data_IF_838765037087
#
_entry.id   IF_838765037087
#
_cell.length_a   1.000
_cell.length_b   1.000
_cell.length_c   1.000
_cell.angle_alpha   90.00
_cell.angle_beta   90.00
_cell.angle_gamma   90.00
#
_symmetry.space_group_name_H-M   'P 1'
#
loop_
_entity.id
_entity.type
_entity.pdbx_description
1 polymer ?
#
# COMPACT_ATOMS: atom_id res chain seq x y z
N UNK A 1 -4.20 14.82 33.33
CA UNK A 1 -3.76 15.34 32.07
C UNK A 1 -3.69 13.62 31.02
N UNK A 2 -4.51 13.43 30.30
CA UNK A 2 -4.13 12.53 29.55
C UNK A 2 -3.20 12.38 28.08
N UNK A 3 -2.36 11.55 27.95
CA UNK A 3 -1.37 11.85 27.21
C UNK A 3 -1.70 11.14 26.02
N UNK A 4 -3.03 10.87 25.62
CA UNK A 4 -3.52 9.62 24.45
C UNK A 4 -4.16 10.34 23.22
N UNK A 5 -3.71 12.04 22.96
CA UNK A 5 -4.22 12.77 22.02
C UNK A 5 -3.94 12.81 20.95
N UNK A 6 -2.56 12.00 20.82
CA UNK A 6 -2.58 12.33 19.45
C UNK A 6 -1.49 11.23 18.98
N UNK A 7 -3.12 10.07 18.35
CA UNK A 7 -2.09 8.65 18.19
C UNK A 7 -1.27 8.69 17.14
N UNK A 8 -0.47 8.60 17.15
CA UNK A 8 0.81 8.89 16.21
C UNK A 8 2.02 7.33 16.87
N UNK A 9 1.26 6.16 17.52
CA UNK A 9 1.86 5.34 17.75
C UNK A 9 1.48 3.65 16.90
N UNK A 10 1.53 3.70 15.66
CA UNK A 10 1.52 2.68 14.96
C UNK A 10 2.49 3.72 13.63
N UNK A 11 3.43 3.54 13.12
CA UNK A 11 3.83 3.72 11.74
C UNK A 11 2.50 3.39 10.88
N UNK A 12 1.83 4.33 10.64
CA UNK A 12 1.02 4.12 9.97
C UNK A 12 1.29 3.43 8.48
N UNK A 13 1.32 1.95 8.71
CA UNK A 13 1.12 1.13 7.12
C UNK A 13 0.13 1.56 6.08
N UNK A 14 0.28 1.46 5.27
CA UNK A 14 -0.64 1.29 4.43
C UNK A 14 -0.74 -0.27 3.60
N UNK A 15 -1.84 -0.78 3.75
CA UNK A 15 -1.52 -2.24 3.54
C UNK A 15 -2.27 -2.34 2.04
N UNK A 16 -1.02 -3.06 1.09
CA UNK A 16 -0.90 -3.44 -0.17
C UNK A 16 -1.84 -4.95 -0.42
N UNK A 17 -2.99 -5.21 -0.96
CA UNK A 17 -3.14 -6.45 -1.49
C UNK A 17 -3.29 -6.91 -2.60
N UNK A 18 -2.61 -7.68 -3.72
CA UNK A 18 -2.39 -8.06 -4.70
C UNK A 18 -4.23 -8.48 -5.12
N UNK A 19 -4.62 -7.77 -5.86
CA UNK A 19 -5.96 -7.97 -6.79
C UNK A 19 -5.41 -9.32 -7.59
N UNK A 20 -6.37 -10.30 -7.60
CA UNK A 20 -6.63 -11.42 -8.39
C UNK A 20 -7.04 -10.65 -9.84
N UNK A 21 -6.98 -9.75 -9.66
CA UNK A 21 -7.38 -9.37 -11.68
C UNK A 21 -6.00 -9.12 -11.72
N UNK A 22 -5.77 -9.84 -13.01
CA UNK A 22 -4.64 -9.58 -14.40
C UNK A 22 -5.63 -9.54 -15.45
N UNK A 23 -5.23 -7.89 -16.10
CA UNK A 23 -5.60 -8.21 -17.65
C UNK A 23 -4.28 -7.39 -18.58
N UNK A 24 -3.89 -7.92 -19.41
CA UNK A 24 -2.80 -7.76 -20.42
C UNK A 24 -1.26 -7.53 -19.26
N UNK A 25 -1.13 -8.79 -19.01
CA UNK A 25 0.00 -8.67 -18.06
C UNK A 25 0.14 -7.92 -16.62
N UNK A 26 -0.64 -6.90 -16.67
CA UNK A 26 -0.78 -5.89 -15.70
C UNK A 26 -1.00 -6.71 -14.15
N UNK A 27 -0.79 -6.32 -13.01
CA UNK A 27 -0.63 -6.49 -11.81
C UNK A 27 -1.37 -5.09 -11.15
N UNK A 28 -2.64 -5.76 -10.38
CA UNK A 28 -3.39 -4.61 -9.40
C UNK A 28 -3.20 -4.91 -7.91
N UNK A 29 -2.93 -3.98 -7.56
CA UNK A 29 -2.56 -3.90 -5.54
C UNK A 29 -3.89 -2.88 -5.23
N UNK A 30 -4.73 -3.13 -4.74
CA UNK A 30 -5.75 -2.59 -3.54
C UNK A 30 -4.72 -1.92 -2.07
N UNK A 31 -5.25 -0.73 -2.01
CA UNK A 31 -4.41 -0.31 -1.22
C UNK A 31 -5.09 0.35 -0.25
N UNK A 32 -4.81 -0.11 1.32
CA UNK A 32 -5.23 0.69 2.56
C UNK A 32 -5.79 1.74 2.81
N UNK A 33 -5.52 2.68 1.54
CA UNK A 33 -6.22 4.15 1.47
C UNK A 33 -6.98 4.36 0.59
N UNK A 34 -7.57 3.21 0.41
CA UNK A 34 -9.31 2.97 -0.86
C UNK A 34 -8.59 3.54 -2.49
N UNK A 35 -7.34 3.15 -2.68
CA UNK A 35 -6.89 4.02 -4.00
C UNK A 35 -6.41 1.94 -4.81
N UNK A 36 -6.69 2.24 -6.00
CA UNK A 36 -6.15 0.99 -6.48
C UNK A 36 -4.81 1.65 -7.65
N UNK A 37 -3.52 0.78 -7.59
CA UNK A 37 -2.02 0.77 -8.01
C UNK A 37 -2.22 -0.20 -9.38
N UNK A 38 -1.57 -0.18 -10.54
CA UNK A 38 -1.49 -1.16 -11.56
C UNK A 38 0.02 -0.56 -11.68
N UNK A 39 0.76 -1.93 -11.36
CA UNK A 39 1.93 -2.38 -12.46
C UNK A 39 2.25 -2.64 -13.56
N UNK A 40 3.15 -1.99 -14.38
CA UNK A 40 2.80 -2.21 -16.27
C UNK A 40 3.45 -3.36 -15.79
N UNK A 41 4.66 -3.96 -15.19
CA UNK A 41 5.59 -5.08 -14.74
C UNK A 41 5.81 -5.21 -13.30
N UNK A 42 5.90 -6.53 -13.31
CA UNK A 42 5.85 -7.14 -11.82
C UNK A 42 5.40 -6.45 -10.47
N UNK A 43 5.78 -6.42 -9.42
CA UNK A 43 5.17 -5.92 -8.24
C UNK A 43 6.16 -4.81 -7.53
N UNK A 44 5.38 -4.86 -6.48
CA UNK A 44 6.03 -3.32 -5.52
C UNK A 44 7.52 -3.58 -5.22
N UNK A 45 8.05 -5.05 -4.67
CA UNK A 45 9.15 -5.45 -4.46
C UNK A 45 9.98 -5.08 -6.03
N UNK A 46 9.72 -5.52 -6.65
CA UNK A 46 10.59 -5.35 -8.56
C UNK A 46 10.91 -3.91 -8.64
N UNK A 47 9.64 -3.33 -8.42
CA UNK A 47 9.92 -1.72 -8.71
C UNK A 47 10.47 -1.27 -7.60
N UNK A 48 10.27 -1.20 -6.13
CA UNK A 48 11.65 -0.90 -5.45
C UNK A 48 10.07 0.41 -4.36
N UNK A 49 8.91 -0.30 -4.56
CA UNK A 49 7.91 0.84 -3.57
C UNK A 49 7.98 0.27 -2.28
N UNK A 50 8.34 1.73 -1.07
CA UNK A 50 8.44 1.75 0.15
C UNK A 50 7.74 2.54 0.54
N UNK A 51 6.95 3.39 0.08
CA UNK A 51 6.02 4.01 0.07
C UNK A 51 4.84 4.25 -0.57
N UNK A 52 3.63 4.65 -0.20
CA UNK A 52 2.43 4.58 -0.94
C UNK A 52 2.11 5.73 -1.71
N UNK A 53 2.32 6.09 -2.38
CA UNK A 53 2.18 7.59 -3.78
C UNK A 53 0.65 8.24 -3.27
N UNK A 54 -0.16 7.56 -2.74
CA UNK A 54 -1.52 8.02 -2.32
C UNK A 54 -1.17 8.78 -0.81
N UNK A 55 -1.55 8.23 0.40
CA UNK A 55 -1.01 8.81 1.46
C UNK A 55 0.24 8.82 2.02
N UNK A 56 1.37 8.44 1.50
CA UNK A 56 2.42 8.89 2.07
C UNK A 56 2.80 7.53 2.65
N UNK A 57 2.18 6.50 3.43
CA UNK A 57 2.60 5.85 4.46
C UNK A 57 3.32 4.46 4.18
N UNK A 58 4.50 3.98 4.96
CA UNK A 58 5.33 2.96 4.46
C UNK A 58 4.23 1.64 3.63
N UNK A 59 4.39 0.68 2.91
CA UNK A 59 3.47 -0.18 2.54
C UNK A 59 3.90 -1.41 3.17
N UNK A 60 2.84 -1.98 3.63
CA UNK A 60 2.97 -3.26 4.44
C UNK A 60 2.20 -4.30 3.59
N UNK A 61 3.12 -5.35 2.68
CA UNK A 61 1.97 -6.31 1.61
C UNK A 61 1.06 -7.16 2.42
N UNK A 62 0.40 -7.91 2.03
CA UNK A 62 -0.93 -8.36 2.90
C UNK A 62 -1.59 -9.51 1.90
N UNK A 63 -1.30 -10.92 2.18
CA UNK A 63 -1.66 -11.74 1.49
C UNK A 63 -3.86 -11.58 0.80
#
# INVERSE_FOLDING_TARGET
MNEDIYGLDVADTCKWRKNGFHFEDHDYYETGCDNMFQFNDAGPEENHFKFCPYCGSLIEMVE
#
